data_IF_533169796668
#
_entry.id   IF_533169796668
#
_cell.length_a   1.000
_cell.length_b   1.000
_cell.length_c   1.000
_cell.angle_alpha   90.00
_cell.angle_beta   90.00
_cell.angle_gamma   90.00
#
_symmetry.space_group_name_H-M   'P 1'
#
loop_
_entity.id
_entity.type
_entity.pdbx_description
1 polymer ?
#
# COMPACT_ATOMS: atom_id res chain seq x y z
N UNK A 1 -12.61 -17.35 -15.83
CA UNK A 1 -11.86 -18.45 -15.69
C UNK A 1 -10.58 -18.20 -14.46
N UNK A 2 -10.45 -16.78 -14.41
CA UNK A 2 -9.39 -16.50 -13.51
C UNK A 2 -10.00 -15.89 -12.55
N UNK A 3 -10.89 -15.74 -12.16
CA UNK A 3 -11.74 -15.18 -10.77
C UNK A 3 -11.56 -16.65 -10.16
N UNK A 4 -12.38 -17.86 -10.35
CA UNK A 4 -12.49 -19.04 -9.78
C UNK A 4 -11.02 -19.67 -8.96
N UNK A 5 -10.15 -18.89 -9.82
CA UNK A 5 -9.23 -19.48 -10.03
C UNK A 5 -7.89 -19.19 -8.89
N UNK A 6 -8.23 -17.54 -8.71
CA UNK A 6 -7.81 -17.03 -7.65
C UNK A 6 -8.51 -16.92 -6.28
N UNK A 7 -9.57 -17.22 -6.59
CA UNK A 7 -10.55 -17.78 -5.32
C UNK A 7 -10.24 -19.20 -4.64
N UNK A 8 -9.81 -19.97 -5.42
CA UNK A 8 -9.31 -21.54 -5.23
C UNK A 8 -8.23 -21.07 -4.47
N UNK A 9 -7.26 -20.41 -5.11
CA UNK A 9 -5.99 -20.12 -4.59
C UNK A 9 -6.08 -19.42 -2.86
N UNK A 10 -6.73 -18.20 -2.81
CA UNK A 10 -6.87 -17.74 -1.76
C UNK A 10 -7.09 -18.46 -0.55
N UNK A 11 -8.74 -19.45 -1.32
CA UNK A 11 -9.04 -20.38 -0.10
C UNK A 11 -7.77 -21.19 0.42
N UNK A 12 -6.98 -22.07 -0.68
CA UNK A 12 -5.90 -22.49 -0.52
C UNK A 12 -5.00 -22.19 0.51
N UNK A 13 -4.31 -20.73 0.27
CA UNK A 13 -3.44 -19.75 0.45
C UNK A 13 -3.62 -19.81 2.14
N UNK A 14 -5.14 -19.37 2.72
CA UNK A 14 -5.74 -18.53 3.77
C UNK A 14 -5.63 -20.06 4.61
N UNK A 15 -6.14 -21.33 4.30
CA UNK A 15 -6.15 -22.83 4.85
C UNK A 15 -4.58 -23.06 5.10
N UNK A 16 -3.72 -22.61 4.56
CA UNK A 16 -2.19 -23.71 4.63
C UNK A 16 -1.69 -22.26 5.73
N UNK A 17 -1.92 -21.03 4.96
CA UNK A 17 -1.22 -20.01 5.60
C UNK A 17 -1.76 -19.43 7.14
N UNK A 18 -2.93 -19.57 7.84
CA UNK A 18 -3.53 -19.84 9.21
C UNK A 18 -2.11 -21.12 9.95
N UNK A 19 -2.00 -22.14 9.65
CA UNK A 19 -0.86 -22.96 10.39
C UNK A 19 0.58 -22.28 10.40
N UNK A 20 0.81 -21.45 9.04
CA UNK A 20 2.07 -21.00 9.05
C UNK A 20 1.86 -19.51 9.72
N UNK A 21 0.92 -18.96 9.54
CA UNK A 21 0.78 -17.80 11.08
C UNK A 21 0.84 -18.09 12.73
N UNK A 22 0.33 -19.71 12.81
CA UNK A 22 0.44 -19.76 14.36
C UNK A 22 2.17 -20.44 14.35
N UNK A 23 2.84 -21.03 13.47
CA UNK A 23 3.94 -21.50 13.74
C UNK A 23 4.52 -19.90 13.87
N UNK A 24 4.53 -18.74 13.17
CA UNK A 24 4.96 -17.93 13.28
C UNK A 24 4.55 -16.75 14.68
N UNK A 25 3.86 -16.77 15.07
CA UNK A 25 2.65 -16.55 16.21
C UNK A 25 3.92 -17.24 17.39
N UNK A 26 4.53 -18.37 17.41
CA UNK A 26 4.97 -18.83 18.40
C UNK A 26 6.46 -18.40 18.71
N UNK A 27 7.30 -18.56 17.44
CA UNK A 27 8.30 -17.76 17.15
C UNK A 27 8.83 -16.50 17.09
N UNK A 28 7.69 -15.25 17.06
CA UNK A 28 7.49 -13.85 17.03
C UNK A 28 7.69 -13.79 18.96
N UNK A 29 7.76 -14.80 19.89
CA UNK A 29 8.21 -14.46 21.07
C UNK A 29 9.08 -14.60 21.04
N UNK A 30 10.38 -15.12 20.60
CA UNK A 30 11.62 -14.73 20.90
C UNK A 30 12.06 -13.78 19.90
N UNK A 31 11.66 -13.61 18.79
CA UNK A 31 12.41 -11.98 18.04
C UNK A 31 11.01 -11.74 16.89
N UNK A 32 10.46 -10.97 17.74
CA UNK A 32 9.03 -10.04 17.07
C UNK A 32 9.50 -9.53 15.20
N UNK A 33 10.24 -8.92 15.64
CA UNK A 33 10.49 -8.16 13.96
C UNK A 33 10.67 -9.34 12.95
N UNK A 34 11.91 -10.30 13.27
CA UNK A 34 12.71 -11.36 12.03
C UNK A 34 10.89 -12.01 12.00
N UNK A 35 10.08 -12.39 12.85
CA UNK A 35 8.61 -12.86 12.56
C UNK A 35 7.83 -12.17 11.48
N UNK A 36 8.04 -11.07 12.14
CA UNK A 36 6.94 -9.90 11.34
C UNK A 36 7.28 -9.83 9.95
N UNK A 37 8.65 -9.40 9.60
CA UNK A 37 9.24 -9.90 8.12
C UNK A 37 8.79 -11.15 7.48
N UNK A 38 9.36 -12.03 8.19
CA UNK A 38 9.22 -13.79 7.65
C UNK A 38 7.38 -13.48 7.14
N UNK A 39 6.32 -12.76 7.74
CA UNK A 39 5.43 -12.89 7.55
C UNK A 39 5.00 -11.93 6.37
N UNK A 40 5.36 -10.79 6.18
CA UNK A 40 5.41 -10.00 5.01
C UNK A 40 6.25 -10.72 4.27
N UNK A 41 7.18 -11.16 4.00
CA UNK A 41 7.70 -11.93 2.73
C UNK A 41 6.55 -13.03 2.09
N UNK A 42 6.14 -13.77 3.01
CA UNK A 42 5.16 -14.80 2.98
C UNK A 42 3.75 -14.04 1.83
N UNK A 43 3.18 -12.77 2.70
CA UNK A 43 2.27 -12.35 1.95
C UNK A 43 2.76 -11.49 0.77
N UNK A 44 3.54 -11.14 0.55
CA UNK A 44 4.59 -10.67 -0.78
C UNK A 44 4.51 -11.48 -2.14
N UNK A 45 4.88 -13.46 -0.91
CA UNK A 45 4.89 -14.07 -2.29
C UNK A 45 3.41 -14.64 -2.41
N UNK A 46 2.65 -14.43 -1.95
CA UNK A 46 1.16 -14.89 -2.14
C UNK A 46 0.47 -13.31 -2.88
N UNK A 47 0.88 -12.46 -2.95
CA UNK A 47 0.77 -11.02 -4.02
C UNK A 47 0.99 -11.39 -5.52
N UNK A 48 2.31 -11.91 -5.51
CA UNK A 48 3.17 -12.62 -6.47
C UNK A 48 2.86 -13.80 -7.41
N UNK A 49 1.69 -14.74 -6.61
CA UNK A 49 0.92 -15.77 -7.27
C UNK A 49 -0.12 -15.36 -7.63
N UNK A 50 -0.88 -14.44 -6.99
CA UNK A 50 -2.67 -13.56 -7.35
C UNK A 50 -2.25 -13.17 -8.82
N UNK A 51 -1.17 -11.77 -9.02
CA UNK A 51 -0.75 -12.01 -10.39
C UNK A 51 -0.56 -12.57 -11.14
N UNK A 52 0.07 -13.60 -10.81
CA UNK A 52 0.54 -14.68 -11.88
C UNK A 52 -0.68 -15.24 -12.72
N UNK A 53 -1.13 -15.71 -11.28
CA UNK A 53 -3.02 -16.58 -11.99
C UNK A 53 -3.78 -15.44 -12.58
N UNK A 54 -3.80 -14.30 -12.10
CA UNK A 54 -4.80 -12.84 -12.70
C UNK A 54 -4.06 -12.49 -14.14
N UNK A 55 -2.87 -13.26 -14.68
CA UNK A 55 -2.29 -12.36 -16.28
C UNK A 55 -1.27 -11.08 -16.10
N UNK A 56 -1.47 -10.62 -14.71
CA UNK A 56 -1.00 -9.18 -14.34
C UNK A 56 0.54 -8.85 -14.74
N UNK A 57 0.86 -8.61 -15.90
CA UNK A 57 2.49 -8.14 -16.12
C UNK A 57 2.67 -6.53 -15.13
N UNK A 58 3.26 -6.54 -14.02
CA UNK A 58 3.91 -5.59 -13.65
C UNK A 58 5.28 -4.80 -13.96
N UNK A 59 5.11 -3.37 -14.44
CA UNK A 59 6.42 -3.51 -15.21
C UNK A 59 6.41 -1.70 -13.99
N UNK A 60 7.52 -1.78 -13.14
CA UNK A 60 8.21 -1.45 -12.21
C UNK A 60 9.45 0.16 -11.90
N UNK A 61 9.26 0.87 -12.24
CA UNK A 61 10.66 1.79 -12.25
C UNK A 61 11.00 2.28 -10.96
N UNK A 62 12.19 2.96 -10.75
CA UNK A 62 12.57 3.40 -9.30
C UNK A 62 12.53 2.76 -8.30
N UNK A 63 12.33 1.26 -8.13
CA UNK A 63 12.79 0.67 -7.11
C UNK A 63 13.99 0.85 -6.21
N UNK A 64 15.34 1.30 -6.61
CA UNK A 64 15.82 2.01 -6.26
C UNK A 64 15.70 2.76 -4.80
N UNK A 65 15.01 3.76 -5.52
CA UNK A 65 14.78 4.91 -4.46
C UNK A 65 13.85 4.39 -3.14
N UNK A 66 13.97 2.89 -3.05
CA UNK A 66 12.95 2.42 -1.74
C UNK A 66 14.00 2.21 -0.62
N UNK A 67 14.15 2.60 0.24
CA UNK A 67 15.00 2.25 1.24
C UNK A 67 14.86 0.94 2.02
N UNK A 68 16.14 0.59 2.18
CA UNK A 68 16.19 -0.67 2.92
C UNK A 68 16.10 -0.74 4.46
N UNK A 69 16.80 0.36 4.84
CA UNK A 69 17.44 0.12 6.41
C UNK A 69 16.27 1.16 7.30
N UNK A 70 15.68 1.83 6.16
CA UNK A 70 14.78 2.95 7.32
C UNK A 70 13.17 2.64 6.90
N UNK A 71 12.24 3.03 7.72
CA UNK A 71 10.48 3.07 7.55
C UNK A 71 10.44 4.45 6.73
N UNK A 72 9.76 4.26 6.08
CA UNK A 72 8.98 5.76 5.59
C UNK A 72 7.56 5.50 5.46
N UNK A 73 7.30 6.37 4.71
CA UNK A 73 5.20 6.92 3.97
C UNK A 73 5.33 6.66 2.91
N UNK A 74 5.16 5.71 2.02
CA UNK A 74 4.75 5.63 0.95
C UNK A 74 3.10 6.63 0.84
N UNK A 75 2.86 7.30 0.04
CA UNK A 75 1.88 7.91 -1.13
C UNK A 75 2.19 7.63 -2.28
N UNK A 76 0.54 7.22 -2.77
CA UNK A 76 0.02 6.91 -3.68
C UNK A 76 -1.26 7.37 -4.38
N UNK A 77 -1.50 7.49 -5.60
CA UNK A 77 -3.04 7.64 -6.07
C UNK A 77 -3.47 6.14 -6.34
N UNK A 78 -4.66 6.38 -6.22
CA UNK A 78 -5.90 4.93 -6.20
C UNK A 78 -6.54 4.68 -6.96
N UNK A 79 -6.40 4.05 -7.77
CA UNK A 79 -7.43 3.05 -8.84
C UNK A 79 -8.35 2.13 -8.42
N UNK A 80 -7.56 1.28 -8.19
CA UNK A 80 -7.91 -0.59 -8.01
C UNK A 80 -7.79 -1.03 -7.03
N UNK A 81 -8.26 -2.00 -6.40
CA UNK A 81 -7.85 -3.02 -5.37
C UNK A 81 -6.26 -3.84 -5.74
N UNK A 82 -6.01 -3.97 -6.58
CA UNK A 82 -4.56 -4.40 -7.51
C UNK A 82 -3.74 -3.18 -7.10
N UNK A 83 -3.68 -2.22 -6.75
CA UNK A 83 -2.89 -1.17 -6.12
C UNK A 83 -1.88 -1.84 -5.15
N UNK A 84 -2.56 -2.13 -4.35
CA UNK A 84 -2.17 -2.76 -3.07
C UNK A 84 -1.51 -3.89 -3.18
N UNK A 85 -1.43 -4.83 -4.04
CA UNK A 85 -0.83 -5.99 -4.72
C UNK A 85 0.65 -5.91 -5.30
N UNK A 86 0.07 -4.61 -6.47
CA UNK A 86 1.28 -4.32 -7.15
C UNK A 86 2.21 -3.68 -6.60
N UNK A 87 2.00 -2.70 -5.91
CA UNK A 87 2.92 -2.24 -4.67
C UNK A 87 4.16 -2.79 -3.47
N UNK A 88 2.84 -3.71 -3.12
CA UNK A 88 3.21 -4.54 -2.16
C UNK A 88 4.26 -5.02 -1.94
N UNK A 89 4.56 -5.89 -3.31
CA UNK A 89 5.43 -6.78 -3.93
C UNK A 89 6.99 -5.90 -4.23
N UNK A 90 6.97 -4.46 -4.25
CA UNK A 90 8.37 -4.77 -4.19
C UNK A 90 8.75 -2.96 -2.96
N UNK A 91 7.75 -2.89 -1.97
CA UNK A 91 8.12 -2.38 -0.54
C UNK A 91 9.16 -3.34 -0.06
N UNK A 92 10.27 -2.17 0.31
CA UNK A 92 11.37 -3.18 1.08
C UNK A 92 10.89 -2.70 2.90
N UNK A 93 11.24 -3.75 3.29
CA UNK A 93 10.96 -4.24 4.72
C UNK A 93 9.58 -4.72 5.26
N UNK A 94 9.06 -3.98 6.55
CA UNK A 94 7.80 -4.61 7.03
C UNK A 94 6.72 -3.43 5.82
N UNK A 95 5.55 -3.05 5.89
CA UNK A 95 5.08 -2.10 5.08
C UNK A 95 3.59 -2.35 5.48
N UNK A 96 3.34 -1.69 6.10
CA UNK A 96 1.12 -1.89 6.33
C UNK A 96 1.01 -0.79 5.68
N UNK A 97 -0.86 -1.20 5.51
CA UNK A 97 -1.58 -0.47 4.63
C UNK A 97 -2.47 0.21 5.80
N UNK A 98 -2.86 1.60 5.68
CA UNK A 98 -4.22 1.82 6.13
C UNK A 98 -5.61 1.69 5.03
N UNK A 99 -5.91 0.77 5.71
CA UNK A 99 -7.24 -0.04 4.67
C UNK A 99 -8.30 0.62 5.39
N UNK A 100 -9.65 0.62 4.56
CA UNK A 100 -11.14 0.72 5.25
C UNK A 100 -11.07 -0.25 6.37
N UNK A 101 -11.99 0.61 7.38
CA UNK A 101 -12.22 -0.54 8.50
C UNK A 101 -13.35 -1.83 8.34
N UNK A 102 -14.45 -1.47 7.42
CA UNK A 102 -15.36 -2.88 6.88
C UNK A 102 -14.04 -3.90 6.44
N UNK A 103 -13.31 -3.81 5.86
CA UNK A 103 -12.26 -4.96 5.60
C UNK A 103 -11.71 -5.92 6.81
N UNK A 104 -12.17 -5.10 8.14
CA UNK A 104 -12.08 -5.55 9.20
C UNK A 104 -12.88 -6.76 9.85
N UNK A 105 -14.11 -7.20 9.37
CA UNK A 105 -15.26 -8.10 9.01
C UNK A 105 -14.81 -9.24 8.69
N UNK A 106 -13.97 -9.00 7.64
CA UNK A 106 -13.27 -10.36 7.34
C UNK A 106 -12.35 -11.54 8.08
N UNK A 107 -12.74 -12.41 8.62
CA UNK A 107 -12.09 -12.91 9.70
C UNK A 107 -10.54 -13.29 9.33
N UNK A 108 -10.08 -14.21 8.79
CA UNK A 108 -9.16 -14.70 7.87
C UNK A 108 -7.79 -13.19 7.12
N UNK A 109 -8.69 -12.44 6.68
CA UNK A 109 -7.83 -11.47 5.98
C UNK A 109 -7.62 -10.19 6.99
N UNK A 110 -8.47 -10.32 8.21
CA UNK A 110 -8.04 -9.02 8.89
C UNK A 110 -6.57 -9.84 10.25
N UNK A 111 -6.69 -11.10 10.45
CA UNK A 111 -5.50 -12.03 11.11
C UNK A 111 -3.73 -11.33 10.15
N UNK A 112 -4.11 -11.73 8.65
CA UNK A 112 -2.66 -11.41 8.00
C UNK A 112 -2.63 -10.16 7.95
N UNK A 113 -3.34 -8.82 7.70
CA UNK A 113 -3.49 -7.80 8.28
C UNK A 113 -2.58 -6.95 9.18
N UNK A 114 -3.24 -7.34 10.03
CA UNK A 114 -2.61 -6.98 11.72
C UNK A 114 -1.19 -7.82 11.54
N UNK A 115 -1.13 -8.90 11.17
CA UNK A 115 0.27 -9.59 11.92
C UNK A 115 1.39 -8.62 10.58
N UNK A 116 1.17 -7.77 9.83
CA UNK A 116 1.84 -6.94 8.60
C UNK A 116 1.64 -5.52 9.00
N UNK A 117 1.06 -5.45 10.16
CA UNK A 117 1.31 -4.17 10.85
C UNK A 117 -0.03 -3.08 9.71
N UNK A 118 -0.83 -3.70 9.43
CA UNK A 118 -1.69 -2.75 8.64
C UNK A 118 -3.10 -2.50 9.68
N UNK A 119 -3.38 -1.25 9.47
CA UNK A 119 -4.30 -0.46 10.14
C UNK A 119 -5.71 0.03 9.62
N UNK A 120 -6.47 -0.18 10.43
CA UNK A 120 -8.25 0.23 9.91
C UNK A 120 -8.96 1.32 10.17
N UNK A 121 -8.81 2.15 9.14
CA UNK A 121 -9.51 3.26 9.46
C UNK A 121 -10.98 3.65 9.18
N UNK A 122 -11.50 4.06 10.27
CA UNK A 122 -13.43 4.53 10.01
C UNK A 122 -13.13 6.45 9.35
N UNK A 123 -13.27 6.17 8.03
CA UNK A 123 -12.88 8.24 7.59
C UNK A 123 -13.71 8.71 7.87
N UNK A 124 -15.26 8.50 8.52
CA UNK A 124 -16.57 8.95 8.64
C UNK A 124 -16.37 9.53 9.94
N UNK A 125 -15.42 8.70 10.97
CA UNK A 125 -15.24 8.68 12.38
C UNK A 125 -13.64 9.58 12.40
N UNK A 126 -13.93 10.92 12.71
CA UNK A 126 -12.61 12.07 13.04
C UNK A 126 -11.90 11.39 14.20
N UNK A 127 -12.46 11.09 15.28
CA UNK A 127 -11.32 10.44 16.24
C UNK A 127 -11.06 9.49 16.25
N UNK A 128 -11.46 8.11 15.65
CA UNK A 128 -10.98 6.85 15.23
C UNK A 128 -9.94 7.26 14.28
N UNK A 129 -10.07 8.05 13.09
CA UNK A 129 -8.95 8.53 11.98
C UNK A 129 -7.55 8.85 12.73
N UNK A 130 -7.43 9.71 13.79
CA UNK A 130 -6.84 10.76 14.31
C UNK A 130 -5.84 9.36 15.06
N UNK A 131 -6.63 8.69 15.80
CA UNK A 131 -5.82 7.54 16.39
C UNK A 131 -5.45 6.72 15.60
N UNK A 132 -5.86 6.23 14.35
CA UNK A 132 -4.96 5.71 13.25
C UNK A 132 -3.72 6.61 13.10
N UNK A 133 -4.13 7.32 12.61
CA UNK A 133 -2.69 8.14 11.94
C UNK A 133 -1.60 8.50 13.49
N UNK A 134 -2.02 8.73 14.54
CA UNK A 134 -0.61 8.13 15.94
C UNK A 134 -0.24 6.97 16.06
N UNK A 135 -1.35 5.83 15.84
CA UNK A 135 -1.06 4.23 15.60
C UNK A 135 0.24 4.27 14.86
N UNK A 136 -0.03 4.76 13.10
CA UNK A 136 1.38 5.18 11.80
C UNK A 136 2.44 5.89 12.53
N UNK A 137 2.36 7.03 13.69
CA UNK A 137 3.71 7.38 13.63
C UNK A 137 4.93 6.56 14.51
N UNK A 138 3.78 6.10 15.22
CA UNK A 138 4.51 5.00 16.55
C UNK A 138 5.05 4.12 15.36
N UNK A 139 4.30 3.01 14.64
CA UNK A 139 4.55 1.71 13.54
C UNK A 139 6.18 2.98 13.28
N UNK A 140 6.26 3.76 12.54
CA UNK A 140 6.96 3.95 11.75
C UNK A 140 8.42 4.28 12.50
N UNK A 141 8.34 4.70 13.67
CA UNK A 141 9.28 4.82 14.80
C UNK A 141 10.16 3.74 15.27
N UNK A 142 9.22 2.76 15.37
CA UNK A 142 9.51 1.15 15.54
C UNK A 142 9.96 0.36 14.16
N UNK A 143 10.08 1.12 13.17
CA UNK A 143 10.87 0.50 11.66
C UNK A 143 9.61 0.10 10.66
N UNK A 144 8.26 0.34 10.90
CA UNK A 144 7.82 -0.28 9.77
C UNK A 144 6.86 0.85 8.97
N UNK A 145 7.32 0.85 7.80
CA UNK A 145 6.45 1.51 6.59
C UNK A 145 4.91 1.53 6.98
N UNK A 146 4.82 2.93 6.06
CA UNK A 146 3.65 2.84 6.14
C UNK A 146 3.00 3.14 4.84
N UNK A 147 1.91 2.66 3.92
CA UNK A 147 1.16 3.16 3.16
C UNK A 147 0.31 3.43 2.90
N UNK A 148 0.25 4.82 2.28
CA UNK A 148 -1.40 5.31 2.30
C UNK A 148 -1.92 5.81 0.52
N UNK A 149 -3.02 5.82 0.98
CA UNK A 149 -3.62 6.39 -0.21
C UNK A 149 -4.69 7.93 0.31
N UNK A 150 -3.89 9.08 -0.18
CA UNK A 150 -5.08 9.84 0.56
C UNK A 150 -6.22 10.82 0.43
N UNK A 151 -5.80 9.96 -0.77
CA UNK A 151 -7.59 10.86 -2.14
C UNK A 151 -8.70 9.75 -1.14
N UNK A 152 -7.83 9.00 0.17
CA UNK A 152 -9.16 8.49 0.86
C UNK A 152 -10.19 6.98 0.20
N UNK A 153 -10.51 7.42 -1.39
CA UNK A 153 -11.71 6.52 -2.31
C UNK A 153 -10.76 6.29 -3.49
N UNK A 154 -11.39 4.74 -4.10
CA UNK A 154 -10.60 5.06 -5.17
C UNK A 154 -10.85 5.81 -6.54
N UNK A 155 -10.08 6.24 -7.40
CA UNK A 155 -10.46 7.45 -8.03
C UNK A 155 -11.29 6.94 -9.08
N UNK A 156 -12.36 7.75 -10.03
CA UNK A 156 -13.38 6.81 -10.59
C UNK A 156 -13.31 7.22 -12.30
N UNK A 157 -12.41 8.19 -12.65
CA UNK A 157 -11.93 8.94 -13.50
C UNK A 157 -11.58 8.03 -14.19
N UNK A 158 -12.15 7.20 -15.75
CA UNK A 158 -11.12 6.09 -16.25
C UNK A 158 -10.93 6.99 -17.49
N UNK A 159 -11.30 8.30 -17.66
CA UNK A 159 -10.76 9.29 -18.94
C UNK A 159 -9.75 9.47 -18.85
N UNK A 160 -9.12 9.94 -17.95
CA UNK A 160 -7.92 10.54 -18.33
C UNK A 160 -7.08 9.74 -16.92
N UNK A 161 -6.07 9.04 -16.93
CA UNK A 161 -4.50 8.47 -16.40
C UNK A 161 -4.32 9.14 -15.00
N UNK A 162 -4.01 10.40 -15.34
CA UNK A 162 -3.13 11.54 -14.71
C UNK A 162 -3.59 12.13 -13.60
N UNK A 163 -5.34 11.87 -13.90
CA UNK A 163 -6.30 12.69 -12.63
C UNK A 163 -6.16 12.16 -11.31
N UNK A 164 -5.98 12.78 -10.50
CA UNK A 164 -5.90 12.52 -8.78
C UNK A 164 -6.57 13.19 -8.05
N UNK A 165 -7.68 12.63 -7.30
CA UNK A 165 -8.32 13.63 -6.25
C UNK A 165 -7.60 14.76 -5.37
N UNK A 166 -7.96 15.12 -4.68
CA UNK A 166 -7.20 16.03 -3.59
C UNK A 166 -6.95 15.21 -2.25
N UNK A 167 -5.47 15.23 -2.20
CA UNK A 167 -5.36 14.68 -1.03
C UNK A 167 -5.24 15.01 0.12
N UNK A 168 -5.91 14.12 1.44
CA UNK A 168 -6.10 14.70 2.79
C UNK A 168 -4.79 14.95 3.13
N UNK A 169 -4.86 16.55 3.97
CA UNK A 169 -3.48 16.77 4.58
C UNK A 169 -2.99 16.36 6.05
N UNK A 170 -4.08 15.48 6.84
CA UNK A 170 -3.65 15.06 7.99
C UNK A 170 -3.36 13.51 7.66
N UNK A 171 -2.82 13.06 6.82
CA UNK A 171 -2.73 11.75 6.41
C UNK A 171 -0.57 12.03 6.20
N UNK A 172 -0.56 13.06 6.06
CA UNK A 172 1.03 13.57 6.21
C UNK A 172 1.86 14.06 7.24
N UNK A 173 0.65 13.72 8.53
CA UNK A 173 0.94 13.96 9.73
C UNK A 173 1.88 12.95 10.01
N UNK A 174 1.94 11.91 9.74
CA UNK A 174 2.36 10.30 9.77
C UNK A 174 4.14 10.77 9.55
N UNK A 175 4.70 11.32 8.45
CA UNK A 175 5.91 11.82 8.26
C UNK A 175 5.93 13.25 8.83
N UNK A 176 5.62 14.09 9.19
CA UNK A 176 5.79 15.69 9.62
C UNK A 176 6.17 15.11 11.10
N UNK A 177 5.60 13.99 11.65
CA UNK A 177 5.88 13.87 13.24
C UNK A 177 6.27 12.69 13.55
N UNK A 178 7.05 11.42 12.37
CA UNK A 178 7.86 10.48 12.82
C UNK A 178 9.04 10.93 12.54
N UNK A 179 9.05 12.15 11.29
CA UNK A 179 10.49 12.72 10.77
C UNK A 179 10.93 11.61 9.66
N UNK A 180 10.35 10.55 9.12
CA UNK A 180 10.42 9.48 7.89
C UNK A 180 10.56 10.16 6.32
N UNK A 181 11.24 9.79 5.60
CA UNK A 181 10.67 10.32 4.24
C UNK A 181 9.85 9.56 3.45
N UNK A 182 9.02 10.25 2.71
CA UNK A 182 7.79 10.50 2.13
C UNK A 182 8.64 9.63 0.56
N UNK A 183 7.67 8.60 0.12
CA UNK A 183 8.04 7.76 -1.37
C UNK A 183 6.75 7.95 -2.21
N UNK A 184 7.09 8.74 -2.88
CA UNK A 184 5.93 9.45 -4.08
C UNK A 184 5.51 8.10 -4.81
N UNK A 185 4.64 7.34 -5.21
CA UNK A 185 4.01 6.14 -5.86
C UNK A 185 3.13 6.39 -7.04
N UNK A 186 3.68 6.29 -8.37
CA UNK A 186 2.85 6.85 -9.38
C UNK A 186 1.77 5.40 -9.99
N UNK A 187 0.55 5.07 -9.91
CA UNK A 187 0.26 3.86 -10.29
C UNK A 187 -1.01 3.93 -11.62
N UNK A 188 -0.52 2.85 -12.20
CA UNK A 188 -1.77 2.90 -13.53
C UNK A 188 -1.94 1.76 -14.06
N UNK A 189 -3.09 1.35 -14.58
CA UNK A 189 -3.68 0.30 -15.36
C UNK A 189 -3.94 -1.11 -14.03
N UNK A 190 -4.29 -0.73 -13.16
CA UNK A 190 -4.88 -1.56 -12.32
C UNK A 190 -6.74 -1.40 -12.29
N UNK A 191 -6.90 -0.46 -12.82
CA UNK A 191 -8.46 -0.64 -12.43
C UNK A 191 -8.85 -1.72 -13.36
N UNK A 192 -8.29 -1.63 -14.72
CA UNK A 192 -8.56 -2.33 -15.62
C UNK A 192 -8.21 -3.65 -15.41
N UNK A 193 -7.92 -3.99 -14.52
CA UNK A 193 -7.40 -5.70 -14.29
C UNK A 193 -8.90 -6.59 -13.38
N UNK A 194 -9.37 -5.16 -12.86
CA UNK A 194 -10.75 -6.14 -11.82
C UNK A 194 -12.21 -4.81 -12.04
N UNK A 195 -11.49 -3.92 -11.61
CA UNK A 195 -12.57 -2.45 -11.30
C UNK A 195 -13.63 -2.25 -12.63
N UNK A 196 -13.06 -2.13 -13.57
CA UNK A 196 -13.31 -1.66 -14.75
C UNK A 196 -14.45 -3.16 -15.48
N UNK A 197 -14.25 -4.16 -14.97
CA UNK A 197 -14.33 -5.35 -15.28
C UNK A 197 -15.33 -6.57 -14.39
N UNK A 198 -16.09 -6.28 -13.17
CA UNK A 198 -16.71 -6.35 -12.17
C UNK A 198 -17.82 -7.27 -12.94
N UNK A 199 -18.04 -8.63 -12.27
CA UNK A 199 -16.74 -9.37 -11.19
C UNK A 199 -15.68 -9.96 -11.70
N UNK A 200 -15.32 -9.88 -13.02
CA UNK A 200 -14.12 -10.71 -13.77
C UNK A 200 -12.76 -10.41 -13.42
N UNK A 201 -12.04 -11.04 -13.61
CA UNK A 201 -9.99 -10.47 -13.60
C UNK A 201 -10.10 -10.74 -14.57
N UNK A 202 -9.55 -9.72 -15.76
CA UNK A 202 -9.18 -9.30 -16.79
C UNK A 202 -7.34 -9.52 -16.69
N UNK A 203 -6.60 -9.83 -17.67
CA UNK A 203 -4.81 -10.04 -17.25
C UNK A 203 -5.07 -8.64 -18.20
N UNK A 204 -3.84 -7.68 -17.71
CA UNK A 204 -3.09 -6.55 -18.56
C UNK A 204 -1.73 -6.29 -17.82
N UNK A 205 -1.42 -4.99 -18.72
CA UNK A 205 0.13 -4.37 -17.77
C UNK A 205 -0.16 -3.40 -16.84
N UNK A 206 0.51 -3.20 -15.61
CA UNK A 206 0.35 -2.39 -14.80
C UNK A 206 1.37 -1.67 -14.98
N UNK A 207 1.63 -0.39 -14.60
CA UNK A 207 3.25 0.79 -14.34
C UNK A 207 2.91 0.88 -12.85
N UNK A 208 4.05 0.60 -12.54
CA UNK A 208 4.26 1.62 -10.80
C UNK A 208 5.30 2.31 -10.84
N UNK A 209 5.61 3.10 -10.55
CA UNK A 209 6.79 3.94 -10.35
C UNK A 209 7.31 4.80 -8.92
N UNK A 210 8.07 4.38 -8.36
CA UNK A 210 8.63 5.02 -7.33
C UNK A 210 9.53 6.48 -7.20
N UNK A 211 9.14 7.32 -7.31
CA UNK A 211 9.64 8.56 -7.66
C UNK A 211 10.74 8.34 -5.63
N UNK A 212 11.54 9.97 -6.02
CA UNK A 212 12.69 10.36 -5.64
C UNK A 212 11.96 10.28 -3.84
N UNK A 213 12.94 9.75 -2.70
CA UNK A 213 12.43 9.88 -1.85
C UNK A 213 12.44 11.61 -1.28
N UNK A 214 11.09 12.46 -0.38
CA UNK A 214 11.07 13.29 0.09
C UNK A 214 11.69 13.21 1.54
N UNK A 215 12.43 14.25 1.95
CA UNK A 215 13.00 14.83 3.17
C UNK A 215 11.82 15.99 3.12
N UNK A 216 11.08 16.10 4.23
CA UNK A 216 10.32 17.18 4.77
C UNK A 216 11.34 17.76 5.39
N UNK A 217 12.52 17.90 5.90
CA UNK A 217 13.16 19.07 6.78
C UNK A 217 14.53 19.65 5.38
N UNK A 218 14.40 19.14 4.01
CA UNK A 218 14.80 19.66 2.72
C UNK A 218 14.07 20.71 2.12
N UNK A 219 12.57 20.46 2.72
CA UNK A 219 11.20 21.74 1.98
C UNK A 219 11.46 22.86 2.39
N UNK A 220 10.81 23.92 1.81
CA UNK A 220 10.68 25.00 2.35
C UNK A 220 9.59 25.43 3.61
N UNK A 221 9.25 26.32 4.27
CA UNK A 221 8.10 26.24 4.79
C UNK A 221 6.41 26.50 4.03
N UNK A 222 6.16 27.15 3.01
CA UNK A 222 4.92 26.69 1.82
C UNK A 222 4.94 25.39 1.74
N UNK A 223 6.35 24.97 1.35
CA UNK A 223 5.91 22.97 0.62
C UNK A 223 5.67 22.07 2.00
N UNK A 224 6.59 22.51 3.27
CA UNK A 224 6.09 21.63 4.66
C UNK A 224 4.43 21.78 4.61
N UNK A 225 4.39 23.04 4.25
CA UNK A 225 2.65 23.46 5.15
C UNK A 225 1.62 22.79 3.99
N UNK A 226 1.78 22.80 2.63
CA UNK A 226 1.22 21.89 1.42
C UNK A 226 2.00 21.02 1.33
N UNK A 227 2.30 20.08 1.71
CA UNK A 227 2.83 18.89 1.64
C UNK A 227 1.58 18.12 1.06
N UNK A 228 0.64 17.86 1.42
CA UNK A 228 -0.60 17.09 -0.01
C UNK A 228 -0.22 17.27 -1.43
N UNK A 229 -0.30 18.44 -1.65
CA UNK A 229 -0.24 19.20 -2.90
C UNK A 229 0.66 19.38 -3.43
N UNK A 230 2.72 18.92 -3.14
CA UNK A 230 3.94 18.75 -3.28
C UNK A 230 3.71 17.24 -3.60
N UNK A 231 3.13 16.26 -2.85
CA UNK A 231 3.32 15.06 -3.31
C UNK A 231 2.30 14.70 -4.26
N UNK A 232 0.90 15.67 -4.22
CA UNK A 232 0.32 15.24 -6.03
C UNK A 232 1.03 15.33 -7.09
N UNK A 233 1.64 16.80 -6.90
CA UNK A 233 2.47 17.40 -7.82
C UNK A 233 3.33 16.15 -8.61
N UNK A 234 4.38 15.64 -7.60
CA UNK A 234 5.15 14.88 -7.82
C UNK A 234 4.51 13.75 -8.58
N UNK A 235 3.24 12.97 -7.62
CA UNK A 235 3.08 12.07 -8.57
C UNK A 235 2.28 11.86 -9.90
N UNK A 236 2.04 13.38 -9.96
CA UNK A 236 1.10 13.59 -11.52
C UNK A 236 2.36 13.85 -12.44
N UNK A 237 3.29 14.35 -11.97
CA UNK A 237 4.62 14.25 -13.19
C UNK A 237 5.13 12.82 -13.37
N UNK A 238 4.98 11.81 -12.61
CA UNK A 238 5.34 10.22 -12.62
C UNK A 238 4.75 9.55 -13.39
N UNK A 239 3.19 10.13 -13.32
CA UNK A 239 2.39 9.68 -14.01
C UNK A 239 1.86 9.87 -15.49
N UNK A 240 2.75 11.40 -15.81
CA UNK A 240 2.56 12.11 -17.42
C UNK A 240 4.09 10.95 -17.81
N UNK A 241 5.03 11.13 -17.21
CA UNK A 241 5.99 10.23 -17.39
C UNK A 241 5.74 8.56 -17.70
N UNK A 242 4.78 7.51 -17.15
CA UNK A 242 4.07 6.46 -17.52
C UNK A 242 3.75 6.71 -18.96
N UNK A 243 3.13 7.72 -19.44
CA UNK A 243 1.88 7.65 -20.71
C UNK A 243 3.09 8.03 -21.72
N UNK A 244 4.22 8.29 -22.00
CA UNK A 244 5.43 8.97 -22.61
C UNK A 244 6.08 7.98 -23.36
#
# INVERSE_FOLDING_TARGET
MRLILVGLYLFLYFTVGMFYLGAEWLFGRWNQKASMLRQYRFVQWGFRCILFISGVKVHAKGTENVPEDEAVLYVANHRGIFDVLVTAIYCKGVTGYISKIVIKKVPCLRVYMKRIGCLFMDREDIKQSLKIILESIEQVKNGISIFIFPEGTRNKNREDATDIATFKEGSFKVAQKSGCRIIPVAITGTAEIFEDHLPWIHGGHVYVTFGEPIDMKTLDKEEQKHIGEYCKDRIHDLLVEQQA
#
